data_IF_885779143207
#
_entry.id   IF_885779143207
#
_cell.length_a   1.000
_cell.length_b   1.000
_cell.length_c   1.000
_cell.angle_alpha   90.00
_cell.angle_beta   90.00
_cell.angle_gamma   90.00
#
_symmetry.space_group_name_H-M   'P 1'
#
loop_
_entity.id
_entity.type
_entity.pdbx_description
1 polymer ?
#
# COMPACT_ATOMS: atom_id res chain seq x y z
N UNK A 1 -20.23 -5.73 -25.98
CA UNK A 1 -20.19 -5.24 -24.66
C UNK A 1 -19.80 -6.10 -23.52
N UNK A 2 -20.97 -7.23 -23.71
CA UNK A 2 -20.70 -8.14 -22.88
C UNK A 2 -19.68 -8.74 -23.07
N UNK A 3 -18.88 -9.55 -24.33
CA UNK A 3 -17.56 -9.54 -24.55
C UNK A 3 -16.25 -8.91 -23.66
N UNK A 4 -16.24 -7.67 -23.34
CA UNK A 4 -15.16 -6.68 -22.92
C UNK A 4 -16.00 -6.92 -21.48
N UNK A 5 -16.95 -6.82 -21.46
CA UNK A 5 -16.54 -7.27 -19.22
C UNK A 5 -16.57 -8.62 -19.17
N UNK A 6 -16.69 -9.55 -19.70
CA UNK A 6 -16.10 -10.71 -19.72
C UNK A 6 -14.83 -10.77 -19.68
N UNK A 7 -13.82 -10.53 -20.69
CA UNK A 7 -12.72 -9.80 -20.70
C UNK A 7 -11.81 -9.32 -19.78
N UNK A 8 -12.19 -8.70 -19.47
CA UNK A 8 -11.77 -7.99 -17.63
C UNK A 8 -11.87 -8.67 -16.77
N UNK A 9 -13.23 -9.40 -16.44
CA UNK A 9 -13.56 -10.24 -15.17
C UNK A 9 -12.71 -10.98 -15.51
N UNK A 10 -12.35 -11.64 -16.67
CA UNK A 10 -11.23 -13.06 -16.89
C UNK A 10 -9.78 -12.84 -16.31
N UNK A 11 -9.14 -11.55 -17.03
CA UNK A 11 -7.52 -11.01 -16.40
C UNK A 11 -8.15 -10.61 -14.85
N UNK A 12 -9.06 -10.02 -14.49
CA UNK A 12 -9.03 -10.41 -12.87
C UNK A 12 -9.28 -11.29 -12.22
N UNK A 13 -9.99 -12.29 -12.80
CA UNK A 13 -10.02 -13.98 -12.10
C UNK A 13 -8.43 -15.08 -12.47
N UNK A 14 -7.88 -14.40 -13.53
CA UNK A 14 -6.36 -14.98 -13.83
C UNK A 14 -5.52 -14.62 -12.87
N UNK A 15 -6.08 -13.06 -12.63
CA UNK A 15 -5.00 -12.62 -11.04
C UNK A 15 -5.12 -13.21 -10.08
N UNK A 16 -6.34 -13.57 -9.82
CA UNK A 16 -6.43 -14.15 -8.50
C UNK A 16 -6.77 -15.62 -8.64
N UNK A 17 -6.18 -16.28 -9.66
CA UNK A 17 -6.15 -17.76 -9.60
C UNK A 17 -7.60 -18.43 -9.66
N UNK A 18 -8.74 -18.27 -10.14
CA UNK A 18 -9.95 -18.01 -10.49
C UNK A 18 -10.23 -19.28 -11.81
N UNK A 19 -10.32 -20.00 -12.15
CA UNK A 19 -10.81 -20.66 -13.72
C UNK A 19 -12.37 -20.26 -13.57
N UNK A 20 -13.25 -19.33 -14.55
CA UNK A 20 -14.57 -18.97 -14.47
C UNK A 20 -15.05 -19.32 -15.42
N UNK A 21 -16.24 -20.19 -15.52
CA UNK A 21 -16.65 -21.11 -16.39
C UNK A 21 -18.57 -20.04 -16.89
N UNK A 22 -18.46 -19.13 -17.93
CA UNK A 22 -19.11 -17.77 -18.30
C UNK A 22 -20.74 -18.87 -18.48
N UNK A 23 -19.92 -19.77 -19.02
CA UNK A 23 -21.22 -20.91 -19.61
C UNK A 23 -21.73 -21.12 -18.94
N UNK A 24 -22.12 -21.08 -17.21
CA UNK A 24 -22.56 -22.04 -16.39
C UNK A 24 -23.77 -21.36 -15.98
N UNK A 25 -25.09 -22.08 -15.54
CA UNK A 25 -25.97 -21.06 -15.54
C UNK A 25 -25.85 -20.67 -14.16
N UNK A 26 -25.01 -20.15 -13.14
CA UNK A 26 -24.92 -19.77 -11.80
C UNK A 26 -23.18 -18.72 -12.37
N UNK A 27 -23.10 -18.07 -12.84
CA UNK A 27 -22.14 -16.79 -12.38
C UNK A 27 -22.13 -16.12 -11.42
N UNK A 28 -23.34 -15.65 -10.61
CA UNK A 28 -23.27 -14.88 -9.10
C UNK A 28 -22.57 -15.45 -7.75
N UNK A 29 -22.73 -16.96 -7.76
CA UNK A 29 -21.68 -17.45 -7.00
C UNK A 29 -19.69 -17.33 -7.14
N UNK A 30 -19.42 -17.39 -8.32
CA UNK A 30 -17.94 -16.69 -8.81
C UNK A 30 -17.67 -15.26 -8.28
N UNK A 31 -18.52 -14.54 -8.66
CA UNK A 31 -18.74 -13.04 -8.79
C UNK A 31 -18.70 -12.43 -7.56
N UNK A 32 -19.32 -13.27 -6.71
CA UNK A 32 -19.19 -13.13 -4.80
C UNK A 32 -17.82 -13.29 -4.55
N UNK A 33 -17.53 -14.18 -5.09
CA UNK A 33 -15.99 -14.94 -4.48
C UNK A 33 -14.94 -14.40 -4.83
N UNK A 34 -15.16 -13.56 -6.38
CA UNK A 34 -13.96 -12.70 -6.69
C UNK A 34 -13.88 -11.45 -5.67
N UNK A 35 -14.97 -10.99 -5.69
CA UNK A 35 -15.38 -9.99 -5.14
C UNK A 35 -14.94 -9.96 -3.43
N UNK A 36 -15.01 -11.01 -2.91
CA UNK A 36 -14.70 -11.17 -1.82
C UNK A 36 -13.03 -11.29 -1.63
N UNK A 37 -12.56 -11.72 -2.27
CA UNK A 37 -10.66 -11.72 -3.10
C UNK A 37 -10.19 -10.22 -3.15
N UNK A 38 -10.92 -9.76 -3.79
CA UNK A 38 -10.55 -8.49 -4.38
C UNK A 38 -10.41 -7.24 -3.40
N UNK A 39 -11.52 -7.65 -1.95
CA UNK A 39 -11.74 -6.97 -1.21
C UNK A 39 -10.38 -7.06 0.19
N UNK A 40 -10.55 -8.32 -0.01
CA UNK A 40 -9.22 -9.05 1.35
C UNK A 40 -7.72 -7.99 0.74
N UNK A 41 -7.94 -8.67 -0.84
CA UNK A 41 -6.51 -8.23 -1.41
C UNK A 41 -6.22 -6.45 -0.89
N UNK A 42 -6.79 -5.36 -1.37
CA UNK A 42 -7.04 -4.45 -1.15
C UNK A 42 -6.75 -3.69 0.70
N UNK A 43 -7.31 -4.88 1.44
CA UNK A 43 -7.06 -4.76 3.05
C UNK A 43 -5.85 -5.27 3.06
N UNK A 44 -5.29 -6.02 2.52
CA UNK A 44 -4.15 -6.87 3.21
C UNK A 44 -3.07 -5.95 2.75
N UNK A 45 -3.07 -5.00 1.58
CA UNK A 45 -1.68 -4.09 1.08
C UNK A 45 -2.20 -2.69 1.84
N UNK A 46 -3.55 -2.40 2.07
CA UNK A 46 -3.48 -1.03 3.17
C UNK A 46 -2.66 -1.66 4.54
N UNK A 47 -2.81 -3.06 4.82
CA UNK A 47 -2.49 -2.92 6.42
C UNK A 47 -0.63 -3.01 5.93
N UNK A 48 -0.36 -3.30 4.66
CA UNK A 48 1.08 -3.79 4.50
C UNK A 48 1.62 -2.39 4.23
N UNK A 49 1.00 -1.39 4.02
CA UNK A 49 1.80 -0.34 3.74
C UNK A 49 1.60 0.82 5.04
N UNK A 50 0.19 0.28 5.80
CA UNK A 50 0.37 0.90 7.39
C UNK A 50 1.60 0.53 8.10
N UNK A 51 2.11 -0.92 7.93
CA UNK A 51 3.28 -1.38 8.92
C UNK A 51 3.96 -0.67 8.39
N UNK A 52 4.58 0.11 6.96
CA UNK A 52 5.45 0.35 6.63
C UNK A 52 5.63 2.23 7.04
N UNK A 53 4.47 2.58 6.89
CA UNK A 53 4.57 4.03 8.04
C UNK A 53 5.01 4.03 9.45
N UNK A 54 4.43 2.68 10.07
CA UNK A 54 4.89 3.02 11.31
C UNK A 54 6.30 2.57 11.49
N UNK A 55 7.13 1.84 10.31
CA UNK A 55 8.51 1.57 10.68
C UNK A 55 9.42 2.84 10.09
N UNK A 56 8.47 3.57 9.10
CA UNK A 56 9.10 4.53 9.16
C UNK A 56 9.11 5.92 10.40
N UNK A 57 8.13 5.79 11.24
CA UNK A 57 8.20 6.90 12.42
C UNK A 57 9.01 6.02 13.58
N UNK A 58 9.38 4.84 13.39
CA UNK A 58 10.49 4.16 14.04
C UNK A 58 12.25 4.63 13.92
N UNK A 59 12.07 4.60 12.58
CA UNK A 59 13.36 4.81 11.90
C UNK A 59 13.70 6.46 12.37
N UNK A 60 12.83 6.98 12.13
CA UNK A 60 12.85 9.08 12.32
C UNK A 60 13.03 8.68 14.18
N UNK A 61 12.57 8.30 14.71
CA UNK A 61 12.62 8.48 16.49
C UNK A 61 14.16 7.99 16.72
N UNK A 62 14.61 6.59 16.19
CA UNK A 62 15.59 6.39 16.30
C UNK A 62 17.11 6.98 15.85
N UNK A 63 17.23 7.49 14.54
CA UNK A 63 17.53 8.49 14.22
C UNK A 63 17.89 9.48 14.55
N UNK A 64 16.78 10.34 15.46
CA UNK A 64 16.47 11.55 16.26
C UNK A 64 17.72 11.01 17.57
N UNK A 65 17.08 10.05 18.09
CA UNK A 65 18.18 9.59 19.22
C UNK A 65 19.35 9.75 19.37
N UNK A 66 20.11 8.85 18.17
CA UNK A 66 21.00 8.63 18.31
C UNK A 66 22.23 9.89 17.76
N UNK A 67 21.28 11.00 16.87
CA UNK A 67 22.14 11.54 15.90
C UNK A 67 22.59 13.11 16.70
N UNK A 68 21.13 13.09 17.65
CA UNK A 68 20.80 14.07 18.38
C UNK A 68 21.43 14.52 19.90
N UNK A 69 20.87 12.70 20.32
CA UNK A 69 21.61 12.83 21.52
C UNK A 69 23.11 11.97 21.57
N UNK A 70 23.03 11.02 20.41
CA UNK A 70 24.74 10.40 20.38
C UNK A 70 25.90 11.27 20.32
N UNK A 71 26.72 10.49 21.18
CA UNK A 71 27.74 11.49 21.43
C UNK A 71 28.60 10.94 19.94
N UNK A 72 29.41 12.00 19.65
CA UNK A 72 30.01 11.96 18.15
C UNK A 72 31.24 9.95 18.85
N UNK A 73 31.51 9.39 17.93
CA UNK A 73 31.98 8.19 17.65
C UNK A 73 33.64 8.51 17.54
N UNK A 74 33.98 8.25 18.86
CA UNK A 74 35.62 9.18 19.04
C UNK A 74 36.67 8.31 18.26
N UNK A 75 37.13 8.80 17.19
CA UNK A 75 38.17 8.49 16.29
C UNK A 75 37.58 7.72 14.73
N UNK A 76 36.08 7.63 14.52
CA UNK A 76 35.92 7.16 13.66
C UNK A 76 35.42 7.82 12.15
N UNK A 77 34.88 9.55 12.59
CA UNK A 77 34.55 10.13 11.38
C UNK A 77 35.64 12.03 11.81
N UNK A 78 35.89 11.52 10.41
CA UNK A 78 36.64 13.39 10.50
C UNK A 78 35.20 14.27 10.84
N UNK A 79 35.59 15.41 11.50
CA UNK A 79 34.55 16.49 12.33
C UNK A 79 33.80 17.26 11.03
N UNK A 80 33.83 17.48 10.04
CA UNK A 80 33.59 17.68 8.72
C UNK A 80 32.11 16.33 7.96
N UNK A 81 33.00 15.50 8.03
CA UNK A 81 31.82 14.14 7.71
C UNK A 81 30.63 14.00 9.11
N UNK A 82 31.30 14.25 10.21
CA UNK A 82 30.21 13.93 11.26
C UNK A 82 29.35 15.14 11.42
N UNK A 83 29.62 16.36 11.39
CA UNK A 83 28.15 16.85 10.70
C UNK A 83 27.33 16.92 9.64
N UNK A 84 28.13 16.77 8.45
CA UNK A 84 27.45 16.21 7.23
C UNK A 84 26.54 15.45 7.40
N UNK A 85 26.56 13.82 8.31
CA UNK A 85 25.65 13.04 8.35
C UNK A 85 24.84 13.45 9.31
N UNK A 86 24.91 14.26 10.36
CA UNK A 86 23.78 15.06 10.90
C UNK A 86 22.44 16.04 10.40
N UNK A 87 23.48 16.88 9.85
CA UNK A 87 22.26 17.21 8.74
C UNK A 87 21.59 16.15 8.29
N UNK A 88 22.10 15.24 7.23
CA UNK A 88 21.52 14.62 6.04
C UNK A 88 19.94 13.93 7.29
N UNK A 89 20.69 12.94 8.50
CA UNK A 89 19.89 12.51 9.04
C UNK A 89 18.98 13.64 9.50
N UNK A 90 18.69 14.64 10.30
CA UNK A 90 17.99 15.44 10.32
C UNK A 90 16.58 15.91 9.30
N UNK A 91 17.08 15.93 7.90
CA UNK A 91 15.89 16.02 6.65
C UNK A 91 15.47 15.03 6.49
N UNK A 92 16.30 13.95 6.99
CA UNK A 92 15.86 12.60 6.76
C UNK A 92 14.42 12.04 7.56
N UNK A 93 14.70 12.37 8.51
CA UNK A 93 13.75 12.43 9.41
C UNK A 93 12.18 13.51 9.85
N UNK A 94 12.59 14.36 9.02
CA UNK A 94 11.94 15.57 8.88
C UNK A 94 10.96 15.12 7.33
N UNK A 95 11.75 14.63 6.66
CA UNK A 95 10.86 13.95 5.79
C UNK A 95 9.87 12.78 5.67
N UNK A 96 10.39 11.91 7.22
CA UNK A 96 9.60 11.07 7.59
C UNK A 96 8.33 11.29 8.30
N UNK A 97 8.83 12.44 9.29
CA UNK A 97 7.69 12.74 10.11
C UNK A 97 6.24 13.47 9.07
N UNK A 98 6.79 14.34 8.29
CA UNK A 98 5.57 14.63 7.39
C UNK A 98 4.81 13.55 6.68
N UNK A 99 6.03 12.79 6.17
CA UNK A 99 5.02 12.06 5.14
C UNK A 99 4.57 10.29 5.87
N UNK A 100 5.06 9.86 6.86
CA UNK A 100 4.46 8.78 6.99
C UNK A 100 3.04 9.00 7.91
N UNK A 101 2.42 10.30 8.45
CA UNK A 101 0.83 10.65 8.79
C UNK A 101 0.02 10.66 7.79
N UNK A 102 0.75 11.22 6.26
CA UNK A 102 -0.41 10.99 4.96
C UNK A 102 -0.27 9.67 4.79
N UNK A 103 0.24 8.79 4.78
CA UNK A 103 0.41 7.35 4.35
C UNK A 103 -0.64 6.59 5.69
N UNK A 104 -0.69 6.60 6.15
CA UNK A 104 -1.21 6.11 7.69
C UNK A 104 -2.67 6.71 7.32
N UNK A 105 -2.80 8.35 7.21
CA UNK A 105 -4.05 8.54 7.25
C UNK A 105 -5.56 8.13 5.91
N UNK A 106 -3.95 7.94 4.61
CA UNK A 106 -4.85 7.44 3.32
C UNK A 106 -5.00 5.92 3.39
N UNK A 107 -4.53 5.38 4.16
CA UNK A 107 -4.48 3.48 4.34
C UNK A 107 -5.87 3.79 5.23
N UNK A 108 -6.01 3.95 6.67
CA UNK A 108 -7.00 3.86 7.24
C UNK A 108 -8.37 3.96 6.72
N UNK A 109 -7.87 5.47 5.75
CA UNK A 109 -9.86 5.85 4.59
C UNK A 109 -10.00 4.86 3.79
N UNK A 110 -8.85 4.14 2.93
CA UNK A 110 -9.06 3.01 2.35
C UNK A 110 -9.86 1.60 2.65
N UNK A 111 -9.18 1.47 3.84
CA UNK A 111 -9.56 0.30 4.78
C UNK A 111 -10.55 0.37 5.02
N UNK A 112 -11.16 2.06 5.78
CA UNK A 112 -12.89 2.37 6.47
C UNK A 112 -13.76 1.72 4.90
N UNK A 113 -13.60 2.91 3.57
CA UNK A 113 -14.10 2.36 2.58
C UNK A 113 -14.34 0.82 1.86
N UNK A 114 -13.26 -0.35 2.50
CA UNK A 114 -13.31 -1.56 2.31
C UNK A 114 -14.56 -2.06 3.08
N UNK A 115 -14.86 -1.55 4.40
CA UNK A 115 -15.62 -2.12 5.37
C UNK A 115 -17.08 -1.08 4.95
N UNK A 116 -17.07 -0.38 4.75
CA UNK A 116 -18.79 0.67 4.71
C UNK A 116 -19.07 0.55 2.90
N UNK A 117 -18.40 0.57 1.57
CA UNK A 117 -18.36 0.38 0.30
C UNK A 117 -18.11 -0.74 -0.20
N UNK A 118 -18.01 -1.78 -0.15
CA UNK A 118 -16.89 -2.91 -1.05
C UNK A 118 -17.35 -2.84 -2.68
N UNK A 119 -18.16 -2.12 -2.81
CA UNK A 119 -18.66 -2.44 -4.37
C UNK A 119 -17.26 -1.20 -5.05
N UNK A 120 -17.46 -0.09 -4.30
CA UNK A 120 -16.52 0.74 -5.11
C UNK A 120 -15.14 0.23 -5.27
N UNK A 121 -14.28 -0.33 -4.62
CA UNK A 121 -13.15 -0.80 -4.76
C UNK A 121 -12.94 -2.29 -6.10
N UNK A 122 -13.90 -2.89 -6.12
CA UNK A 122 -14.78 -4.19 -7.12
C UNK A 122 -14.46 -2.69 -8.41
N UNK A 123 -15.04 -2.12 -8.47
CA UNK A 123 -15.23 -0.53 -9.57
C UNK A 123 -13.94 -0.32 -9.91
N UNK A 124 -13.23 -0.14 -8.96
CA UNK A 124 -11.89 0.45 -9.02
C UNK A 124 -11.03 -0.36 -9.90
N UNK A 125 -10.90 -1.82 -9.25
CA UNK A 125 -10.37 -2.71 -9.67
C UNK A 125 -10.37 -3.56 -11.13
N UNK A 126 -11.74 -3.39 -11.80
CA UNK A 126 -12.11 -3.47 -12.79
C UNK A 126 -12.13 -2.02 -13.72
N UNK A 127 -12.15 -1.59 -13.15
CA UNK A 127 -11.36 -0.31 -14.16
C UNK A 127 -9.89 0.48 -14.30
N UNK A 128 -8.95 0.06 -13.10
CA UNK A 128 -7.80 -0.50 -13.66
C UNK A 128 -7.20 -1.17 -14.54
N UNK A 129 -7.76 -2.80 -13.96
CA UNK A 129 -7.74 -3.44 -15.19
C UNK A 129 -8.14 -3.03 -16.72
N UNK A 130 -9.45 -3.02 -17.06
CA UNK A 130 -9.85 -1.87 -18.59
C UNK A 130 -8.82 -0.91 -18.95
N UNK A 131 -8.22 -0.07 -18.11
CA UNK A 131 -7.13 0.88 -18.09
C UNK A 131 -5.46 0.30 -18.49
N UNK A 132 -5.56 -0.93 -18.22
CA UNK A 132 -4.24 -1.56 -18.42
C UNK A 132 -4.52 -2.23 -19.44
N UNK A 133 -5.51 -3.06 -20.36
CA UNK A 133 -5.73 -3.54 -21.56
C UNK A 133 -5.72 -2.65 -22.59
N UNK A 134 -5.78 -1.48 -22.22
CA UNK A 134 -6.19 -0.54 -23.76
C UNK A 134 -4.84 0.02 -24.01
#
# INVERSE_FOLDING_TARGET
MGDEIVKILNALCEKFGIVMNWSSQNVVPYIQLLSKRCVNYEIGTSIMWLVIGVVMLYTSYWLFKNVCLGKEPEGIFDFDEWDTIQIISWITAFIFVLFAPFIIGKQIYDIITCFTFPEKIIFNQITNIYKSLK
#
